data_IF_126189404971
#
_entry.id   IF_126189404971
#
_cell.length_a   1.000
_cell.length_b   1.000
_cell.length_c   1.000
_cell.angle_alpha   90.00
_cell.angle_beta   90.00
_cell.angle_gamma   90.00
#
_symmetry.space_group_name_H-M   'P 1'
#
loop_
_entity.id
_entity.type
_entity.pdbx_description
1 polymer ?
#
# COMPACT_ATOMS: atom_id res chain seq x y z
N UNK A 1 -5.10 19.82 11.47
CA UNK A 1 -5.01 18.18 11.76
C UNK A 1 -3.94 17.34 10.94
N UNK A 2 -3.53 16.67 11.68
CA UNK A 2 -1.98 15.63 11.73
C UNK A 2 -2.34 14.42 11.44
N UNK A 3 -2.24 13.83 10.09
CA UNK A 3 -1.88 12.54 10.31
C UNK A 3 -0.74 11.06 10.19
N UNK A 4 -0.59 10.44 11.26
CA UNK A 4 0.17 9.84 11.76
C UNK A 4 0.11 8.45 11.07
N UNK A 5 1.03 8.28 10.23
CA UNK A 5 0.81 7.04 9.64
C UNK A 5 2.14 6.10 9.71
N UNK A 6 2.13 4.71 10.58
CA UNK A 6 2.83 3.71 10.74
C UNK A 6 3.33 2.83 9.78
N UNK A 7 4.22 2.17 9.02
CA UNK A 7 4.25 1.29 7.89
C UNK A 7 5.02 -0.04 8.71
N UNK A 8 4.51 -1.33 8.54
CA UNK A 8 5.26 -2.27 8.63
C UNK A 8 5.62 -3.37 7.24
N UNK A 9 6.96 -3.95 7.51
CA UNK A 9 6.75 -5.11 6.36
C UNK A 9 6.74 -6.58 7.02
N UNK A 10 6.63 -7.55 6.22
CA UNK A 10 6.37 -8.78 7.14
C UNK A 10 6.43 -9.79 5.57
N UNK A 11 6.73 -10.96 5.77
CA UNK A 11 6.90 -12.44 4.78
C UNK A 11 4.90 -12.73 4.97
N UNK A 12 4.29 -13.22 3.95
CA UNK A 12 3.18 -13.77 4.40
C UNK A 12 3.26 -15.33 3.11
N UNK A 13 2.79 -16.12 3.32
CA UNK A 13 2.71 -17.28 2.87
C UNK A 13 1.35 -17.60 2.12
N UNK A 14 0.73 -17.82 1.08
CA UNK A 14 -0.63 -18.51 0.67
C UNK A 14 -0.68 -17.04 -0.30
N UNK A 15 -2.39 -17.34 -0.36
CA UNK A 15 -3.15 -15.95 -1.31
C UNK A 15 -3.81 -15.34 -0.57
N UNK A 16 -4.26 -13.68 -0.43
CA UNK A 16 -4.74 -12.58 0.17
C UNK A 16 -6.06 -12.89 0.27
N UNK A 17 -7.04 -13.24 0.96
CA UNK A 17 -8.34 -13.74 0.66
C UNK A 17 -9.08 -12.32 1.47
N UNK A 18 -10.27 -11.60 1.15
CA UNK A 18 -10.95 -10.37 1.64
C UNK A 18 -11.95 -10.88 2.57
N UNK A 19 -11.79 -10.75 3.26
CA UNK A 19 -12.60 -10.97 4.78
C UNK A 19 -13.15 -9.28 5.56
N UNK A 20 -14.25 -10.27 6.24
CA UNK A 20 -14.97 -8.91 7.30
C UNK A 20 -15.58 -7.72 6.41
N UNK A 21 -14.92 -6.45 7.03
CA UNK A 21 -15.99 -5.40 6.13
C UNK A 21 -14.52 -4.89 5.01
N UNK A 22 -13.29 -5.76 4.29
CA UNK A 22 -12.93 -5.42 3.15
C UNK A 22 -13.61 -5.86 2.01
N UNK A 23 -13.98 -5.26 1.69
CA UNK A 23 -15.02 -4.86 -0.04
C UNK A 23 -13.87 -5.75 -1.59
N UNK A 24 -12.35 -5.95 -0.99
CA UNK A 24 -11.71 -5.74 -2.24
C UNK A 24 -10.31 -5.69 -2.10
N UNK A 25 -9.32 -7.09 -2.23
CA UNK A 25 -8.18 -6.76 -2.00
C UNK A 25 -7.33 -7.03 -3.63
N UNK A 26 -6.42 -5.90 -3.74
CA UNK A 26 -5.46 -5.88 -5.21
C UNK A 26 -4.10 -4.98 -4.89
N UNK A 27 -3.36 -6.07 -5.20
CA UNK A 27 -2.00 -5.66 -5.17
C UNK A 27 -1.80 -4.06 -6.37
N UNK A 28 -1.03 -2.93 -5.37
CA UNK A 28 -0.74 -2.12 -6.07
C UNK A 28 0.38 -1.51 -5.93
N UNK A 29 0.76 -0.69 -7.10
CA UNK A 29 2.54 -0.26 -7.65
C UNK A 29 2.24 1.23 -7.29
N UNK A 30 3.80 1.57 -7.86
CA UNK A 30 3.65 3.40 -8.44
C UNK A 30 2.94 3.81 -9.41
N UNK A 31 2.13 2.61 -10.30
CA UNK A 31 1.49 2.71 -11.42
C UNK A 31 0.10 3.51 -10.93
N UNK A 32 -0.46 3.31 -9.42
CA UNK A 32 -1.43 3.46 -8.90
C UNK A 32 -1.73 4.94 -7.92
N UNK A 33 -0.71 5.69 -7.97
CA UNK A 33 -0.78 6.73 -7.39
C UNK A 33 -2.42 8.00 -7.45
N UNK A 34 -2.81 7.65 -8.40
CA UNK A 34 -3.94 8.37 -8.95
C UNK A 34 -5.16 7.68 -7.67
N UNK A 35 -5.40 6.89 -7.44
CA UNK A 35 -6.15 5.91 -6.95
C UNK A 35 -6.37 6.11 -5.27
N UNK A 36 -4.86 5.87 -4.88
CA UNK A 36 -4.57 6.32 -3.10
C UNK A 36 -4.98 7.58 -3.03
N UNK A 37 -4.74 7.39 -1.47
CA UNK A 37 -4.92 8.79 -0.52
C UNK A 37 -3.63 9.73 -0.88
N UNK A 38 -3.77 10.80 -0.89
CA UNK A 38 -2.45 11.57 -0.84
C UNK A 38 -1.02 11.70 -0.15
N UNK A 39 -1.94 11.40 1.55
CA UNK A 39 -0.36 10.74 2.20
C UNK A 39 0.04 8.85 1.84
N UNK A 40 -1.01 8.73 0.94
CA UNK A 40 -0.02 6.79 0.57
C UNK A 40 0.80 7.02 -0.58
N UNK A 41 0.71 8.48 -1.51
CA UNK A 41 1.32 8.79 -2.39
C UNK A 41 2.67 8.86 -1.99
N UNK A 42 2.89 9.98 -0.74
CA UNK A 42 4.39 9.43 -0.06
C UNK A 42 5.07 8.82 0.01
N UNK A 43 4.17 7.38 0.57
CA UNK A 43 4.79 5.99 0.67
C UNK A 43 5.49 5.57 -0.34
N UNK A 44 4.21 5.25 -1.48
CA UNK A 44 4.38 4.66 -2.69
C UNK A 44 5.50 5.03 -3.43
N UNK A 45 5.38 6.80 -3.28
CA UNK A 45 7.13 7.58 -4.09
C UNK A 45 8.14 6.70 -3.40
N UNK A 46 8.21 7.07 -2.12
CA UNK A 46 9.47 6.51 -1.11
C UNK A 46 10.00 4.49 -1.90
N UNK A 47 8.80 3.63 -1.45
CA UNK A 47 8.83 2.49 -1.89
C UNK A 47 9.30 2.16 -3.34
N UNK A 48 8.73 3.09 -4.36
CA UNK A 48 9.57 2.75 -5.94
C UNK A 48 10.96 3.08 -5.87
N UNK A 49 11.44 4.37 -5.36
CA UNK A 49 12.63 5.14 -5.52
C UNK A 49 13.57 3.97 -4.48
N UNK A 50 12.81 3.27 -3.50
CA UNK A 50 13.49 1.90 -2.87
C UNK A 50 13.81 0.60 -3.74
N UNK A 51 13.04 0.68 -4.91
CA UNK A 51 12.95 -0.60 -5.91
C UNK A 51 12.09 -1.53 -5.00
N UNK A 52 11.30 -1.28 -3.80
CA UNK A 52 10.68 -2.08 -2.98
C UNK A 52 9.08 -2.57 -3.73
N UNK A 53 8.70 -1.84 -4.52
CA UNK A 53 7.73 -1.47 -5.10
C UNK A 53 8.00 -1.38 -6.66
N UNK A 54 7.59 -1.97 -7.94
CA UNK A 54 7.53 -1.50 -9.13
C UNK A 54 6.98 0.12 -9.45
#
# INVERSE_FOLDING_TARGET
MNVNLRCYTGDADGTPVASAEIAELRWLDSRHLAEVSPVSRLLFQWLAAQGLIH
#
